data_IF_464746918948
#
_entry.id   IF_464746918948
#
_cell.length_a   1.000
_cell.length_b   1.000
_cell.length_c   1.000
_cell.angle_alpha   90.00
_cell.angle_beta   90.00
_cell.angle_gamma   90.00
#
_symmetry.space_group_name_H-M   'P 1'
#
loop_
_entity.id
_entity.type
_entity.pdbx_description
1 polymer ?
#
# COMPACT_ATOMS: atom_id res chain seq x y z
N UNK A 1 32.56 -30.12 -10.05
CA UNK A 1 31.42 -28.88 -10.78
C UNK A 1 32.09 -28.59 -12.29
N UNK A 2 30.56 -29.15 -13.05
CA UNK A 2 30.64 -29.14 -14.16
C UNK A 2 30.94 -27.70 -14.93
N UNK A 3 31.70 -27.63 -16.47
CA UNK A 3 31.60 -25.83 -16.48
C UNK A 3 30.43 -25.26 -16.86
N UNK A 4 29.14 -25.79 -16.83
CA UNK A 4 27.94 -25.89 -17.21
C UNK A 4 27.69 -24.82 -15.66
N UNK A 5 28.16 -25.48 -15.12
CA UNK A 5 27.50 -25.19 -13.21
C UNK A 5 28.29 -23.58 -13.00
N UNK A 6 29.97 -23.94 -13.49
CA UNK A 6 30.54 -22.64 -13.58
C UNK A 6 30.05 -21.67 -14.18
N UNK A 7 29.79 -21.56 -15.15
CA UNK A 7 28.99 -20.93 -16.50
C UNK A 7 27.68 -20.03 -16.03
N UNK A 8 26.93 -21.20 -15.06
CA UNK A 8 25.59 -20.38 -15.07
C UNK A 8 26.17 -19.76 -13.28
N UNK A 9 27.02 -19.86 -12.32
CA UNK A 9 27.08 -19.23 -11.18
C UNK A 9 28.34 -18.06 -11.68
N UNK A 10 29.18 -17.79 -12.71
CA UNK A 10 29.92 -16.41 -13.14
C UNK A 10 28.65 -15.33 -13.66
N UNK A 11 27.27 -15.78 -13.60
CA UNK A 11 26.25 -15.44 -14.42
C UNK A 11 24.99 -14.81 -13.54
N UNK A 12 25.58 -15.03 -12.34
CA UNK A 12 24.55 -14.34 -10.75
C UNK A 12 25.34 -12.68 -10.77
N UNK A 13 24.19 -12.37 -11.18
CA UNK A 13 24.23 -10.60 -11.00
C UNK A 13 25.35 -10.15 -10.11
N UNK A 14 26.66 -9.66 -10.27
CA UNK A 14 26.81 -9.07 -8.57
C UNK A 14 26.37 -8.70 -7.82
N UNK A 15 26.19 -8.97 -6.57
CA UNK A 15 25.27 -8.42 -5.64
C UNK A 15 25.76 -6.96 -5.33
N UNK A 16 24.52 -6.05 -5.62
CA UNK A 16 25.04 -4.48 -5.52
C UNK A 16 25.50 -4.16 -4.12
N UNK A 17 26.66 -3.43 -4.51
CA UNK A 17 27.22 -3.33 -2.85
C UNK A 17 26.79 -1.79 -2.70
N UNK A 18 25.71 -0.96 -3.34
CA UNK A 18 25.50 0.40 -3.06
C UNK A 18 24.03 0.32 -3.85
N UNK A 19 23.27 1.37 -3.19
CA UNK A 19 22.34 2.21 -3.59
C UNK A 19 22.31 2.42 -4.95
N UNK A 20 21.18 1.94 -5.79
CA UNK A 20 20.94 3.29 -7.34
C UNK A 20 20.71 4.68 -7.07
N UNK A 21 21.83 5.31 -7.53
CA UNK A 21 21.42 6.66 -6.89
C UNK A 21 21.71 6.84 -5.71
N UNK A 22 21.98 8.32 -4.96
CA UNK A 22 21.83 8.65 -3.85
C UNK A 22 20.88 7.60 -2.59
N UNK A 23 21.64 7.54 -1.54
CA UNK A 23 21.10 6.79 -1.02
C UNK A 23 20.09 7.34 0.10
N UNK A 24 18.69 6.99 0.03
CA UNK A 24 17.69 7.93 0.54
C UNK A 24 18.10 7.74 2.39
N UNK A 25 17.57 8.56 3.19
CA UNK A 25 18.13 9.08 4.43
C UNK A 25 17.59 8.00 5.34
N UNK A 26 17.93 7.84 6.56
CA UNK A 26 17.02 7.03 7.47
C UNK A 26 15.29 7.55 7.47
N UNK A 27 14.97 8.78 7.68
CA UNK A 27 13.35 9.21 7.84
C UNK A 27 12.55 9.10 6.32
N UNK A 28 13.52 9.52 5.13
CA UNK A 28 13.02 9.61 3.88
C UNK A 28 13.08 7.77 3.99
N UNK A 29 13.60 6.78 4.53
CA UNK A 29 13.30 5.81 4.03
C UNK A 29 11.89 4.74 5.21
N UNK A 30 12.20 5.33 6.06
CA UNK A 30 10.91 5.15 6.70
C UNK A 30 9.57 5.79 6.84
N UNK A 31 9.57 6.70 6.22
CA UNK A 31 8.75 7.78 5.42
C UNK A 31 7.83 6.62 4.32
N UNK A 32 8.78 6.05 3.52
CA UNK A 32 8.34 5.05 2.27
C UNK A 32 7.86 3.89 2.25
N UNK A 33 8.46 3.69 3.61
CA UNK A 33 7.76 2.38 4.48
C UNK A 33 6.51 2.79 4.63
N UNK A 34 6.31 3.45 5.51
CA UNK A 34 5.09 3.67 6.11
C UNK A 34 3.93 4.08 5.54
N UNK A 35 4.35 5.01 3.95
CA UNK A 35 3.23 5.26 3.04
C UNK A 35 3.02 3.79 2.33
N UNK A 36 3.67 3.10 2.00
CA UNK A 36 3.35 1.57 1.13
C UNK A 36 2.83 0.65 2.31
N UNK A 37 2.79 1.06 3.83
CA UNK A 37 2.46 -0.14 4.48
C UNK A 37 1.12 0.34 4.98
N UNK A 38 0.45 1.39 5.07
CA UNK A 38 -0.59 2.42 5.26
C UNK A 38 -1.90 2.12 3.73
N UNK A 39 -0.74 2.30 2.35
CA UNK A 39 -1.62 1.96 0.97
C UNK A 39 -2.10 0.84 1.53
N UNK A 40 -1.04 -0.66 1.59
CA UNK A 40 -1.91 -1.96 1.44
C UNK A 40 -2.62 -2.57 2.54
N UNK A 41 -2.80 -1.28 3.44
CA UNK A 41 -3.60 -1.75 5.02
C UNK A 41 -4.98 -2.45 4.73
N UNK A 42 -5.72 -1.94 4.20
CA UNK A 42 -6.82 -2.60 3.80
C UNK A 42 -6.95 -3.93 3.31
N UNK A 43 -5.69 -4.79 2.84
CA UNK A 43 -5.79 -5.88 2.25
C UNK A 43 -5.85 -6.65 3.21
N UNK A 44 -5.12 -6.26 4.88
CA UNK A 44 -5.75 -7.08 5.87
C UNK A 44 -7.08 -6.70 6.61
N UNK A 45 -7.78 -5.40 6.43
CA UNK A 45 -8.76 -4.99 6.94
C UNK A 45 -10.43 -5.40 6.48
N UNK A 46 -9.78 -5.26 5.01
CA UNK A 46 -11.11 -5.62 4.23
C UNK A 46 -11.89 -6.81 4.35
N UNK A 47 -11.28 -7.75 4.93
CA UNK A 47 -12.53 -8.86 5.70
C UNK A 47 -13.43 -8.74 6.40
N UNK A 48 -12.58 -7.80 7.65
CA UNK A 48 -13.31 -6.86 8.90
C UNK A 48 -14.39 -5.93 8.74
N UNK A 49 -13.99 -5.59 7.58
CA UNK A 49 -15.14 -3.77 7.53
C UNK A 49 -15.74 -4.33 6.59
N UNK A 50 -15.83 -4.86 5.65
CA UNK A 50 -16.69 -5.10 4.67
C UNK A 50 -18.13 -6.46 5.10
N UNK A 51 -16.77 -7.45 6.04
CA UNK A 51 -17.81 -8.70 6.90
C UNK A 51 -18.60 -7.65 7.64
N UNK A 52 -17.89 -7.01 8.36
CA UNK A 52 -19.01 -5.62 9.47
C UNK A 52 -20.39 -5.18 8.74
N UNK A 53 -20.27 -4.80 7.82
CA UNK A 53 -20.89 -4.04 6.84
C UNK A 53 -22.30 -5.08 5.91
N UNK A 54 -21.43 -6.23 5.66
CA UNK A 54 -22.65 -6.96 5.53
C UNK A 54 -23.34 -7.28 6.41
N UNK A 55 -23.22 -7.80 7.60
CA UNK A 55 -23.64 -8.19 9.05
C UNK A 55 -24.38 -7.11 9.41
N UNK A 56 -24.17 -5.72 9.18
CA UNK A 56 -25.79 -4.90 9.00
C UNK A 56 -26.23 -4.79 7.39
N UNK A 57 -26.16 -5.60 7.08
CA UNK A 57 -27.10 -5.47 6.10
C UNK A 57 -26.96 -4.73 5.04
N UNK A 58 -25.81 -3.69 4.94
CA UNK A 58 -25.61 -2.91 3.51
C UNK A 58 -24.76 -3.18 2.29
N UNK A 59 -23.99 -4.77 2.57
CA UNK A 59 -23.68 -5.32 1.53
C UNK A 59 -24.04 -6.95 1.42
N UNK A 60 -23.78 -7.49 -0.34
CA UNK A 60 -24.22 -9.22 0.31
C UNK A 60 -22.94 -9.44 0.31
N UNK A 61 -22.87 -10.64 0.43
CA UNK A 61 -21.69 -11.31 0.09
C UNK A 61 -21.49 -11.52 -1.39
N UNK A 62 -22.24 -11.60 -2.42
CA UNK A 62 -21.47 -11.16 -3.66
C UNK A 62 -20.98 -10.28 -3.57
N UNK A 63 -21.61 -8.98 -2.75
CA UNK A 63 -20.90 -7.66 -2.87
C UNK A 63 -19.47 -7.33 -2.45
N UNK A 64 -19.48 -8.17 -1.38
CA UNK A 64 -18.05 -8.24 -0.78
C UNK A 64 -16.75 -8.96 -1.52
N UNK A 65 -17.18 -9.55 -2.17
CA UNK A 65 -16.38 -10.28 -3.22
C UNK A 65 -16.07 -9.19 -4.13
N UNK A 66 -16.75 -8.64 -4.94
CA UNK A 66 -17.16 -7.33 -6.46
C UNK A 66 -16.07 -6.29 -5.48
N UNK A 67 -16.06 -6.08 -4.26
CA UNK A 67 -15.68 -4.15 -3.85
C UNK A 67 -14.20 -5.07 -3.30
N UNK A 68 -14.02 -6.11 -2.81
CA UNK A 68 -12.34 -6.68 -2.39
C UNK A 68 -11.92 -7.11 -3.86
N UNK A 69 -12.56 -7.73 -4.53
CA UNK A 69 -11.92 -7.78 -6.31
C UNK A 69 -11.15 -6.41 -6.95
N UNK A 70 -12.45 -5.63 -7.08
CA UNK A 70 -12.54 -4.33 -7.91
C UNK A 70 -11.63 -3.52 -7.50
N UNK A 71 -11.16 -3.34 -6.00
CA UNK A 71 -10.00 -3.18 -5.51
C UNK A 71 -8.78 -3.26 -5.51
N UNK A 72 -8.29 -4.78 -5.63
CA UNK A 72 -7.22 -4.95 -6.12
C UNK A 72 -6.85 -5.67 -7.32
N UNK A 73 -7.82 -5.06 -8.28
CA UNK A 73 -7.62 -4.82 -9.87
C UNK A 73 -7.18 -3.43 -10.32
N UNK A 74 -8.04 -2.54 -9.63
CA UNK A 74 -7.59 -0.81 -9.49
C UNK A 74 -6.48 -1.01 -8.69
N UNK A 75 -5.86 -1.42 -7.68
CA UNK A 75 -4.51 -1.30 -7.12
C UNK A 75 -3.10 -2.03 -8.15
N UNK A 76 -3.43 -3.12 -8.81
CA UNK A 76 -3.11 -3.36 -9.85
C UNK A 76 -2.63 -2.43 -10.80
N UNK A 77 -3.38 -1.66 -10.99
CA UNK A 77 -3.26 -0.36 -12.35
C UNK A 77 -3.09 0.92 -11.81
N UNK A 78 -2.95 0.86 -10.54
CA UNK A 78 -2.08 1.99 -9.85
C UNK A 78 -0.83 2.02 -9.88
N UNK A 79 -0.25 0.34 -9.44
CA UNK A 79 1.10 0.07 -9.33
C UNK A 79 1.42 0.09 -11.09
N UNK A 80 0.77 -0.40 -11.81
CA UNK A 80 1.50 -0.55 -13.16
C UNK A 80 1.45 0.47 -14.25
N UNK A 81 0.72 1.10 -13.85
CA UNK A 81 0.00 2.56 -15.26
C UNK A 81 -0.06 3.74 -13.67
N UNK A 82 -0.63 4.14 -12.88
CA UNK A 82 -0.65 5.40 -12.70
C UNK A 82 0.53 5.85 -11.67
N UNK A 83 1.41 4.87 -10.85
CA UNK A 83 2.24 4.93 -10.25
C UNK A 83 3.07 5.80 -11.24
N UNK A 84 3.56 4.94 -12.28
CA UNK A 84 4.44 5.67 -13.57
C UNK A 84 4.60 6.74 -14.41
N UNK A 85 3.09 7.26 -14.19
CA UNK A 85 2.85 8.37 -14.73
C UNK A 85 3.21 10.04 -13.70
N UNK A 86 3.27 9.66 -12.95
CA UNK A 86 3.79 10.67 -11.56
C UNK A 86 5.56 11.02 -11.92
N UNK A 87 5.91 9.89 -11.95
CA UNK A 87 6.94 9.73 -12.97
C UNK A 87 8.15 9.71 -11.78
N UNK A 88 9.90 9.64 -11.54
CA UNK A 88 10.50 9.71 -10.85
C UNK A 88 11.03 10.48 -9.87
N UNK A 89 9.80 11.75 -10.53
CA UNK A 89 10.46 13.16 -9.83
C UNK A 89 9.40 13.60 -9.34
N UNK A 90 8.34 13.13 -8.56
CA UNK A 90 6.75 13.77 -8.09
C UNK A 90 7.00 12.85 -6.87
N UNK A 91 8.13 11.85 -6.26
CA UNK A 91 7.37 10.99 -5.14
C UNK A 91 6.71 11.60 -4.04
N UNK A 92 6.58 12.64 -3.51
CA UNK A 92 6.50 13.75 -2.65
C UNK A 92 4.90 14.42 -2.96
N UNK A 93 4.79 14.74 -4.25
CA UNK A 93 3.34 14.89 -4.46
C UNK A 93 2.42 13.60 -5.05
N UNK A 94 3.08 12.47 -5.48
CA UNK A 94 2.47 11.06 -5.40
C UNK A 94 2.11 10.16 -3.96
N UNK A 95 2.79 10.68 -3.27
CA UNK A 95 2.62 10.31 -1.35
C UNK A 95 1.60 11.11 -1.04
N UNK A 96 1.67 12.55 -1.22
CA UNK A 96 0.39 13.40 -0.60
C UNK A 96 -1.17 13.52 -1.09
N UNK A 97 -1.01 13.64 -2.62
CA UNK A 97 -2.38 13.22 -3.01
C UNK A 97 -2.78 11.78 -3.01
N UNK A 98 -2.28 10.69 -3.14
CA UNK A 98 -2.65 9.14 -3.02
C UNK A 98 -3.28 9.65 -1.60
N UNK A 99 -2.65 9.66 -0.47
CA UNK A 99 -3.01 9.67 0.48
C UNK A 99 -4.25 10.41 1.07
N UNK A 100 -4.60 11.55 0.52
CA UNK A 100 -5.53 12.44 0.60
C UNK A 100 -6.28 11.69 -0.19
N UNK A 101 -6.48 11.51 -1.11
CA UNK A 101 -7.51 10.92 -1.89
C UNK A 101 -8.20 9.59 -1.63
N UNK A 102 -7.74 8.74 -1.29
CA UNK A 102 -7.19 7.39 -0.31
C UNK A 102 -8.17 7.82 0.78
N UNK A 103 -7.75 8.58 1.68
CA UNK A 103 -8.45 9.18 3.09
C UNK A 103 -9.86 9.26 2.58
N UNK A 104 -10.30 10.09 1.59
CA UNK A 104 -11.54 10.42 1.21
C UNK A 104 -12.75 9.45 0.82
N UNK A 105 -11.94 8.69 0.35
CA UNK A 105 -12.83 7.20 -0.44
C UNK A 105 -12.77 6.37 0.79
N UNK A 106 -11.85 6.56 1.60
CA UNK A 106 -12.09 5.63 2.74
C UNK A 106 -13.12 6.37 3.50
N UNK A 107 -13.28 7.47 4.17
CA UNK A 107 -14.49 8.73 4.57
C UNK A 107 -15.96 8.95 3.54
N UNK A 108 -15.52 8.27 2.04
CA UNK A 108 -16.94 7.95 1.41
C UNK A 108 -17.63 6.74 1.61
N UNK A 109 -16.79 5.54 1.76
CA UNK A 109 -17.54 4.48 1.62
C UNK A 109 -18.01 4.14 3.33
N UNK A 110 -18.27 4.97 4.18
CA UNK A 110 -19.15 4.95 5.41
C UNK A 110 -20.00 5.27 5.10
N UNK A 111 -20.54 6.40 4.51
CA UNK A 111 -21.90 6.77 3.92
C UNK A 111 -22.52 6.06 3.11
N UNK A 112 -22.14 5.25 2.45
CA UNK A 112 -22.47 4.94 1.14
C UNK A 112 -22.57 3.41 1.31
N UNK A 113 -23.90 2.87 0.46
CA UNK A 113 -23.91 1.25 0.67
C UNK A 113 -24.17 0.81 -1.13
N UNK A 114 -24.18 -0.54 -1.09
CA UNK A 114 -24.17 -0.82 -2.30
C UNK A 114 -23.54 -0.59 -3.42
N UNK A 115 -23.87 -0.54 -4.34
CA UNK A 115 -23.05 0.01 -6.07
C UNK A 115 -21.82 0.96 -5.82
N UNK A 116 -22.14 2.38 -4.89
CA UNK A 116 -21.43 3.10 -4.74
C UNK A 116 -20.53 3.07 -3.99
N UNK A 117 -20.79 2.24 -2.92
CA UNK A 117 -19.48 1.49 -2.10
C UNK A 117 -18.56 0.57 -3.10
N UNK A 118 -19.34 -0.40 -3.89
CA UNK A 118 -17.99 -1.07 -4.83
C UNK A 118 -17.30 0.01 -5.07
N UNK A 119 -17.94 0.75 -5.89
CA UNK A 119 -16.81 1.64 -6.86
C UNK A 119 -16.52 3.14 -5.62
N UNK A 120 -16.39 2.95 -5.10
CA UNK A 120 -15.80 3.68 -3.87
C UNK A 120 -14.39 2.81 -3.59
N UNK A 121 -14.82 1.56 -3.34
CA UNK A 121 -13.83 0.80 -3.14
C UNK A 121 -12.44 0.51 -4.23
N UNK A 122 -13.36 0.43 -5.51
CA UNK A 122 -12.28 0.18 -6.98
C UNK A 122 -11.72 1.39 -7.06
N UNK A 123 -12.11 2.73 -6.37
CA UNK A 123 -11.69 3.96 -7.00
C UNK A 123 -10.73 4.36 -5.56
N UNK A 124 -10.41 3.71 -4.70
CA UNK A 124 -9.62 3.33 -3.72
C UNK A 124 -8.51 2.85 -3.97
N UNK A 125 -8.56 1.42 -4.77
CA UNK A 125 -7.03 1.02 -5.22
C UNK A 125 -6.22 1.41 -5.94
N UNK A 126 -6.85 2.47 -6.73
CA UNK A 126 -5.39 3.72 -7.43
C UNK A 126 -4.53 3.68 -6.70
N UNK A 127 -5.01 4.98 -5.48
CA UNK A 127 -3.81 5.90 -5.31
C UNK A 127 -3.10 4.70 -4.26
N UNK A 128 -4.12 3.61 -3.32
CA UNK A 128 -3.47 2.43 -2.87
C UNK A 128 -2.24 2.12 -3.58
N UNK A 129 -2.74 1.59 -4.88
CA UNK A 129 -1.71 0.94 -6.10
C UNK A 129 -0.79 1.80 -5.98
N UNK A 130 -0.97 3.42 -6.01
CA UNK A 130 0.31 4.37 -6.41
C UNK A 130 1.51 4.39 -5.05
N UNK A 131 0.63 4.47 -3.72
CA UNK A 131 1.48 4.02 -2.33
C UNK A 131 2.72 2.90 -2.46
N UNK A 132 1.79 1.72 -2.80
CA UNK A 132 2.71 0.87 -3.41
C UNK A 132 3.91 0.49 -4.31
N UNK A 133 3.58 1.53 -5.40
CA UNK A 133 4.75 1.50 -6.22
C UNK A 133 5.54 2.49 -5.80
N UNK A 134 5.51 2.91 -4.56
CA UNK A 134 6.57 3.96 -4.44
C UNK A 134 7.56 3.24 -3.33
N UNK A 135 6.90 2.33 -2.65
CA UNK A 135 8.01 1.67 -1.72
C UNK A 135 8.71 0.54 -2.93
N UNK A 136 7.81 -0.06 -3.60
CA UNK A 136 8.53 -0.89 -4.52
C UNK A 136 9.96 0.19 -5.11
N UNK A 137 9.98 1.27 -5.58
CA UNK A 137 10.63 1.92 -6.43
C UNK A 137 11.66 2.25 -5.19
N UNK A 138 11.37 2.32 -4.06
CA UNK A 138 12.65 2.26 -3.19
C UNK A 138 13.51 0.48 -2.85
N UNK A 139 12.44 -0.01 -2.63
CA UNK A 139 13.02 -1.87 -3.07
C UNK A 139 13.98 -2.36 -3.91
N UNK A 140 13.42 -1.82 -5.45
CA UNK A 140 14.61 -2.20 -6.09
C UNK A 140 15.83 -1.24 -6.88
N UNK A 141 15.28 -0.67 -5.76
CA UNK A 141 17.01 0.49 -5.46
C UNK A 141 17.78 0.10 -4.55
N UNK A 142 17.48 -0.70 -3.77
CA UNK A 142 18.61 -0.63 -2.59
C UNK A 142 19.54 -2.00 -2.99
N UNK A 143 20.88 -1.63 -2.14
CA UNK A 143 21.89 -3.03 -2.43
C UNK A 143 21.30 -3.99 -2.34
N UNK A 144 20.33 -4.76 -1.09
CA UNK A 144 19.80 -5.95 -1.44
C UNK A 144 18.39 -5.49 -1.25
N UNK A 145 17.79 -5.79 -2.56
CA UNK A 145 16.23 -5.82 -2.99
C UNK A 145 15.64 -6.53 -2.26
N UNK A 146 16.08 -7.58 -1.56
CA UNK A 146 15.74 -9.38 -1.40
C UNK A 146 15.21 -8.84 0.16
N UNK A 147 16.18 -8.65 0.95
CA UNK A 147 16.21 -8.14 2.51
C UNK A 147 15.30 -7.01 2.89
N UNK A 148 15.43 -6.00 1.86
CA UNK A 148 14.78 -5.00 1.72
C UNK A 148 12.57 -5.55 1.66
N UNK A 149 12.60 -6.14 0.73
CA UNK A 149 11.04 -6.81 0.25
C UNK A 149 11.02 -7.80 1.42
N UNK A 150 11.56 -8.71 2.30
CA UNK A 150 11.77 -9.22 2.76
C UNK A 150 11.52 -8.58 3.94
N UNK A 151 11.85 -7.86 5.00
CA UNK A 151 11.54 -6.63 6.23
C UNK A 151 10.30 -5.98 5.78
N UNK A 152 9.88 -5.24 4.32
CA UNK A 152 8.83 -4.78 3.78
C UNK A 152 7.55 -5.48 4.63
N UNK A 153 7.57 -6.97 3.97
CA UNK A 153 6.87 -7.94 4.24
C UNK A 153 6.24 -8.48 5.14
N UNK A 154 7.09 -8.44 6.22
CA UNK A 154 7.24 -9.13 7.40
C UNK A 154 6.70 -7.89 8.09
N UNK A 155 7.48 -6.50 8.55
CA UNK A 155 6.57 -5.79 8.84
C UNK A 155 5.00 -5.76 8.58
N UNK A 156 4.49 -5.43 7.32
CA UNK A 156 3.51 -5.30 7.08
C UNK A 156 2.44 -6.42 7.51
N UNK A 157 2.54 -7.21 7.39
CA UNK A 157 2.04 -8.84 8.01
C UNK A 157 1.97 -8.64 9.50
N UNK A 158 3.19 -7.94 10.41
CA UNK A 158 2.76 -8.01 11.50
C UNK A 158 2.09 -6.57 11.97
N UNK A 159 1.99 -5.64 11.26
CA UNK A 159 1.30 -4.24 11.25
C UNK A 159 -0.18 -4.57 10.78
N UNK A 160 -0.37 -5.13 9.54
CA UNK A 160 -2.02 -5.66 9.43
C UNK A 160 -2.29 -6.56 10.53
N UNK A 161 -1.90 -7.12 11.09
CA UNK A 161 -2.77 -8.21 12.02
C UNK A 161 -2.99 -7.22 13.60
N UNK A 162 -1.81 -6.35 13.94
CA UNK A 162 -1.92 -5.70 15.06
C UNK A 162 -2.64 -4.85 14.69
N UNK A 163 -3.17 -3.76 14.18
CA UNK A 163 -4.33 -3.22 13.55
C UNK A 163 -5.75 -4.16 13.61
N UNK A 164 -5.51 -4.89 12.58
CA UNK A 164 -7.10 -5.71 12.42
C UNK A 164 -7.32 -6.20 14.08
N UNK A 165 -6.60 -6.81 14.65
CA UNK A 165 -7.02 -7.03 15.89
C UNK A 165 -7.04 -5.48 16.92
N UNK A 166 -6.73 -4.83 16.81
CA UNK A 166 -6.92 -3.68 17.58
C UNK A 166 -8.17 -3.14 16.96
N UNK A 167 -8.18 -2.47 16.08
CA UNK A 167 -9.61 -1.96 15.26
C UNK A 167 -10.57 -3.12 15.60
N UNK A 168 -10.42 -4.30 15.39
CA UNK A 168 -11.46 -4.99 15.65
C UNK A 168 -12.17 -5.15 17.00
N UNK A 169 -11.35 -4.99 17.99
CA UNK A 169 -11.87 -5.10 19.31
C UNK A 169 -11.90 -3.98 19.77
N UNK A 170 -11.18 -2.30 19.41
CA UNK A 170 -11.36 -1.12 19.95
C UNK A 170 -12.35 0.03 19.33
N UNK A 171 -12.72 -0.47 18.15
CA UNK A 171 -13.34 0.42 16.83
C UNK A 171 -14.47 -0.35 16.70
N UNK A 172 -14.37 -1.42 15.50
CA UNK A 172 -15.25 -2.05 15.04
C UNK A 172 -16.49 -2.78 16.15
N UNK A 173 -15.92 -3.03 17.26
CA UNK A 173 -16.51 -4.08 18.56
C UNK A 173 -17.50 -2.50 19.20
N UNK A 174 -17.54 -1.65 19.10
CA UNK A 174 -18.38 -0.26 20.28
C UNK A 174 -19.02 0.75 18.84
N UNK A 175 -18.19 0.84 17.65
CA UNK A 175 -18.52 2.25 16.96
C UNK A 175 -19.21 1.63 15.35
N UNK A 176 -18.75 -0.11 15.41
CA UNK A 176 -19.58 -0.82 13.73
C UNK A 176 -18.32 -0.43 12.83
N UNK A 177 -18.57 -0.92 11.40
CA UNK A 177 -17.70 -1.20 10.18
C UNK A 177 -17.05 0.36 9.62
N UNK A 178 -18.27 1.31 10.20
CA UNK A 178 -17.85 3.16 9.79
C UNK A 178 -16.64 3.67 10.80
N UNK A 179 -16.96 3.10 11.83
CA UNK A 179 -15.73 3.43 12.83
C UNK A 179 -14.25 2.52 12.52
N UNK A 180 -13.74 2.06 12.25
CA UNK A 180 -12.86 1.34 10.85
C UNK A 180 -12.51 2.20 10.06
N UNK A 181 -13.45 2.29 8.91
CA UNK A 181 -12.90 3.10 7.81
C UNK A 181 -12.65 4.64 8.30
N UNK A 182 -12.98 4.41 9.46
CA UNK A 182 -12.32 6.28 10.04
C UNK A 182 -11.02 6.39 10.47
N UNK A 183 -10.98 5.13 11.10
CA UNK A 183 -9.51 4.96 11.76
C UNK A 183 -8.77 4.41 10.16
N UNK A 184 -9.17 3.93 9.62
CA UNK A 184 -8.32 3.54 8.17
C UNK A 184 -8.03 5.16 7.55
N UNK A 185 -9.29 6.51 7.49
CA UNK A 185 -8.75 7.32 6.89
C UNK A 185 -8.00 8.12 7.63
N UNK A 186 -7.97 8.23 9.10
CA UNK A 186 -6.45 8.94 9.77
C UNK A 186 -5.29 8.42 9.44
N UNK A 187 -5.26 7.08 9.08
CA UNK A 187 -3.99 6.74 8.91
C UNK A 187 -3.38 7.15 7.58
N UNK A 188 -4.58 6.85 6.41
CA UNK A 188 -3.90 7.56 4.82
C UNK A 188 -3.60 9.02 5.12
N UNK A 189 -4.32 9.73 5.79
CA UNK A 189 -3.91 11.29 6.41
C UNK A 189 -2.54 11.40 6.63
N UNK A 190 -2.10 10.33 8.16
CA UNK A 190 -0.90 10.57 8.50
C UNK A 190 0.24 9.57 7.33
N UNK A 191 0.10 8.96 6.39
CA UNK A 191 0.69 8.93 5.30
C UNK A 191 1.33 9.93 4.02
N UNK A 192 -0.07 11.08 4.16
CA UNK A 192 -0.25 11.92 3.02
C UNK A 192 0.52 12.82 4.10
N UNK A 193 0.65 12.79 5.18
CA UNK A 193 1.57 14.47 5.83
C UNK A 193 2.77 13.41 5.97
N UNK A 194 3.22 12.51 6.01
CA UNK A 194 4.85 11.60 6.18
C UNK A 194 5.09 11.93 5.06
N UNK A 195 4.74 11.82 3.94
CA UNK A 195 4.91 11.91 2.00
C UNK A 195 5.56 13.33 1.80
N UNK A 196 5.64 14.39 2.49
CA UNK A 196 6.34 15.08 2.85
C UNK A 196 8.35 15.33 3.11
N UNK A 197 8.33 14.18 4.27
CA UNK A 197 9.37 13.63 4.37
C UNK A 197 10.12 12.73 3.59
N UNK A 198 9.32 11.96 2.26
CA UNK A 198 9.83 10.91 1.30
C UNK A 198 10.51 11.31 0.46
N UNK A 199 11.88 11.12 -0.30
CA UNK A 199 12.44 11.49 -1.35
C UNK A 199 11.76 12.43 -2.53
N UNK A 200 12.84 13.35 -3.16
CA UNK A 200 11.85 14.06 -3.75
C UNK A 200 11.62 13.27 -5.40
N UNK A 201 12.69 12.31 -5.15
CA UNK A 201 13.03 11.67 -6.30
C UNK A 201 14.12 10.64 -6.53
N UNK A 202 13.43 9.55 -7.46
CA UNK A 202 14.49 8.71 -7.31
C UNK A 202 15.60 8.36 -8.36
N UNK A 203 16.51 7.70 -8.19
CA UNK A 203 17.55 7.24 -9.56
C UNK A 203 16.72 6.63 -10.82
N UNK A 204 16.88 7.12 -11.87
CA UNK A 204 16.50 6.24 -13.00
C UNK A 204 17.14 4.83 -12.89
N UNK A 205 16.14 3.72 -13.44
CA UNK A 205 16.68 2.26 -13.28
C UNK A 205 17.07 2.60 -14.98
N UNK A 206 18.24 1.87 -14.74
CA UNK A 206 18.74 1.83 -16.43
C UNK A 206 18.26 0.47 -17.24
#
# INVERSE_FOLDING_TARGET
>A
LSATEASIAARAPPFRAAWIGDPPSLVQRLAVLWIGLVGVLFLGLGPLLLGGMAAAGRLTAAQIGQAGTAELVAMGIGVAVIGPLFGERRLRLAAMSCGLILAALDMMTTRTSSEVLILARALAGLPAGVMMWLITGMIVRAPRPERWAGLYLTIQTLLQLSVVSGIGVFVVSPFGPDGGFVVLAVLTVSAAIVGLAAPRAYAPLA
#
